data_IF_202501193910
#
_entry.id   IF_202501193910
#
_cell.length_a   1.000
_cell.length_b   1.000
_cell.length_c   1.000
_cell.angle_alpha   90.00
_cell.angle_beta   90.00
_cell.angle_gamma   90.00
#
_symmetry.space_group_name_H-M   'P 1'
#
loop_
_entity.id
_entity.type
_entity.pdbx_description
1 polymer ?
#
# COMPACT_ATOMS: atom_id res chain seq x y z
N UNK A 1 5.48 2.03 -7.62
CA UNK A 1 3.96 2.94 -8.64
C UNK A 1 4.31 3.61 -9.79
N UNK A 2 5.42 2.87 -10.49
CA UNK A 2 5.72 3.26 -12.03
C UNK A 2 6.23 2.20 -12.92
N UNK A 3 6.06 1.53 -13.69
CA UNK A 3 7.10 0.79 -15.00
C UNK A 3 7.38 1.56 -15.57
N UNK A 4 8.25 0.44 -16.17
CA UNK A 4 8.99 1.06 -17.68
C UNK A 4 8.08 0.87 -19.14
N UNK A 5 8.18 1.90 -19.65
CA UNK A 5 7.06 2.07 -20.66
C UNK A 5 7.44 0.84 -21.52
N UNK A 6 8.42 0.44 -22.19
CA UNK A 6 8.82 -0.66 -22.98
C UNK A 6 8.72 -1.91 -22.25
N UNK A 7 9.87 -2.24 -21.20
CA UNK A 7 9.73 -3.32 -21.04
C UNK A 7 8.81 -3.71 -19.73
N UNK A 8 7.80 -3.30 -19.20
CA UNK A 8 6.54 -3.34 -17.95
C UNK A 8 7.22 -3.71 -16.57
N UNK A 9 8.69 -3.56 -16.87
CA UNK A 9 9.60 -4.03 -15.21
C UNK A 9 9.09 -2.61 -14.29
N UNK A 10 9.05 -3.01 -13.14
CA UNK A 10 8.67 -2.13 -12.30
C UNK A 10 10.02 -1.29 -11.86
N UNK A 11 10.03 0.45 -11.89
CA UNK A 11 10.86 0.95 -11.75
C UNK A 11 10.92 1.53 -10.67
N UNK A 12 11.99 2.45 -9.89
CA UNK A 12 12.14 3.12 -8.55
C UNK A 12 11.71 4.54 -9.10
N UNK A 13 11.36 5.60 -8.41
CA UNK A 13 10.99 7.50 -8.70
C UNK A 13 11.99 8.51 -8.36
N UNK A 14 11.71 8.59 -7.06
CA UNK A 14 12.21 9.51 -6.43
C UNK A 14 13.03 8.75 -5.34
N UNK A 15 14.08 8.85 -4.61
CA UNK A 15 14.83 8.55 -3.73
C UNK A 15 13.86 7.56 -2.71
N UNK A 16 12.74 8.03 -2.54
CA UNK A 16 12.55 7.16 -1.22
C UNK A 16 11.38 6.77 -1.77
N UNK A 17 11.14 6.43 -3.50
CA UNK A 17 10.36 5.55 -4.06
C UNK A 17 10.91 4.54 -4.62
N UNK A 18 11.27 3.45 -4.16
CA UNK A 18 12.05 2.49 -4.40
C UNK A 18 11.17 1.55 -5.53
N UNK A 19 11.62 0.74 -6.20
CA UNK A 19 11.08 -0.25 -6.96
C UNK A 19 10.26 -1.25 -6.33
N UNK A 20 9.14 -1.34 -6.02
CA UNK A 20 8.13 -2.13 -4.95
C UNK A 20 6.89 -2.53 -5.73
N UNK A 21 6.57 -3.30 -4.96
CA UNK A 21 4.66 -3.33 -5.23
C UNK A 21 3.94 -2.17 -4.37
N UNK A 22 3.12 -1.48 -5.15
CA UNK A 22 2.23 -0.59 -4.38
C UNK A 22 0.57 -0.41 -3.56
N UNK A 23 0.66 -0.54 -1.68
CA UNK A 23 -0.32 -0.89 -1.81
C UNK A 23 -1.17 0.03 -1.73
N UNK A 24 -1.06 1.49 -2.07
CA UNK A 24 -1.99 2.47 -2.33
C UNK A 24 -2.19 2.57 -4.18
N UNK A 25 -1.48 2.87 -5.12
CA UNK A 25 -1.80 2.68 -6.53
C UNK A 25 -2.47 1.62 -7.21
N UNK A 26 -2.54 0.67 -6.79
CA UNK A 26 -2.93 -0.79 -7.16
C UNK A 26 -4.19 -0.91 -6.98
N UNK A 27 -4.97 0.61 -6.07
CA UNK A 27 -6.46 -0.27 -5.75
C UNK A 27 -7.05 0.86 -7.00
N UNK A 28 -6.44 2.17 -7.53
CA UNK A 28 -6.69 2.73 -8.68
C UNK A 28 -6.84 1.79 -9.88
N UNK A 29 -5.68 1.31 -10.21
CA UNK A 29 -5.94 -0.32 -10.77
C UNK A 29 -6.51 -1.00 -11.32
N UNK A 30 -7.27 -2.05 -9.98
CA UNK A 30 -8.51 -3.19 -9.79
C UNK A 30 -9.25 -2.28 -10.02
N UNK A 31 -9.69 -0.96 -9.66
CA UNK A 31 -11.28 -0.11 -9.96
C UNK A 31 -10.99 -0.05 -11.35
N UNK A 32 -10.35 0.23 -12.09
CA UNK A 32 -10.20 0.24 -13.33
C UNK A 32 -10.03 -0.62 -14.03
N UNK A 33 -9.83 -1.85 -14.07
CA UNK A 33 -10.09 -3.13 -14.34
C UNK A 33 -11.76 -3.91 -14.10
N UNK A 34 -12.07 -3.97 -13.03
CA UNK A 34 -13.30 -3.88 -12.58
C UNK A 34 -14.37 -2.96 -13.04
N UNK A 35 -14.10 -1.77 -14.36
CA UNK A 35 -14.85 -1.06 -14.81
C UNK A 35 -15.16 -1.42 -16.02
N UNK A 36 -14.11 -2.41 -16.48
CA UNK A 36 -14.06 -2.91 -17.69
C UNK A 36 -15.67 -3.84 -17.84
N UNK A 37 -16.51 -3.60 -19.06
CA UNK A 37 -17.54 -4.65 -19.45
C UNK A 37 -17.45 -5.34 -20.08
N UNK A 38 -18.01 -6.56 -19.50
CA UNK A 38 -17.46 -8.17 -20.10
C UNK A 38 -15.93 -8.44 -19.87
N UNK A 39 -15.49 -8.31 -18.78
CA UNK A 39 -13.81 -8.76 -18.54
C UNK A 39 -13.62 -9.83 -19.19
N UNK A 40 -12.46 -9.74 -19.65
CA UNK A 40 -11.93 -11.55 -20.17
C UNK A 40 -11.57 -12.21 -19.05
N UNK A 41 -11.43 -13.70 -19.12
CA UNK A 41 -11.36 -14.20 -17.87
C UNK A 41 -9.52 -13.79 -17.62
N UNK A 42 -8.60 -13.30 -18.21
CA UNK A 42 -7.44 -13.04 -17.51
C UNK A 42 -7.60 -11.46 -17.01
N UNK A 43 -8.46 -10.69 -17.04
CA UNK A 43 -9.11 -9.19 -16.70
C UNK A 43 -9.42 -9.67 -14.95
N UNK A 44 -10.31 -10.82 -15.37
CA UNK A 44 -10.59 -11.63 -13.82
C UNK A 44 -9.89 -12.01 -13.40
N UNK A 45 -9.26 -12.91 -13.73
CA UNK A 45 -7.91 -13.35 -12.50
C UNK A 45 -6.75 -12.44 -12.17
N UNK A 46 -6.56 -11.59 -13.22
CA UNK A 46 -5.88 -10.35 -12.71
C UNK A 46 -6.20 -9.74 -11.18
N UNK A 47 -8.09 -9.30 -11.78
CA UNK A 47 -8.42 -8.35 -10.39
C UNK A 47 -8.71 -9.63 -9.34
N UNK A 48 -8.97 -11.15 -9.32
CA UNK A 48 -8.68 -11.75 -7.88
C UNK A 48 -7.56 -11.75 -7.48
N UNK A 49 -6.38 -11.77 -8.28
CA UNK A 49 -5.28 -11.71 -7.73
C UNK A 49 -4.65 -10.78 -7.30
N UNK A 50 -5.17 -9.78 -7.25
CA UNK A 50 -4.58 -8.46 -6.63
C UNK A 50 -5.41 -8.13 -5.29
N UNK A 51 -6.62 -8.56 -5.35
CA UNK A 51 -7.71 -8.59 -4.27
C UNK A 51 -6.88 -9.82 -3.34
N UNK A 52 -6.52 -10.95 -3.76
CA UNK A 52 -6.13 -11.55 -2.99
C UNK A 52 -4.79 -11.13 -2.47
N UNK A 53 -4.00 -11.04 -3.07
CA UNK A 53 -2.68 -10.32 -2.78
C UNK A 53 -3.03 -8.59 -1.67
N UNK A 54 -4.37 -8.28 -1.45
CA UNK A 54 -4.43 -7.53 -0.68
C UNK A 54 -4.50 -8.04 0.92
N UNK A 55 -5.59 -8.94 0.33
CA UNK A 55 -6.01 -9.52 1.44
C UNK A 55 -5.22 -10.28 2.59
N UNK A 56 -3.71 -10.59 1.70
CA UNK A 56 -2.81 -11.20 2.36
C UNK A 56 -1.34 -10.36 3.19
N UNK A 57 -1.51 -9.21 2.66
CA UNK A 57 -0.85 -8.30 2.34
C UNK A 57 -1.00 -7.04 3.70
N UNK A 58 -2.53 -7.34 4.17
CA UNK A 58 -2.72 -6.38 5.30
C UNK A 58 -1.70 -6.65 6.37
N UNK A 59 -1.77 -5.65 7.21
CA UNK A 59 -1.20 -5.40 8.87
C UNK A 59 -2.40 -5.38 9.86
N UNK A 60 -2.06 -5.96 10.14
CA UNK A 60 -2.63 -6.09 12.05
C UNK A 60 -2.39 -5.87 12.89
N UNK A 61 -3.03 -5.41 14.18
CA UNK A 61 -2.75 -5.64 15.32
C UNK A 61 -1.71 -4.20 15.61
N UNK A 62 -1.41 -3.08 14.62
CA UNK A 62 -0.83 -2.16 14.77
C UNK A 62 -1.63 -1.07 14.25
N UNK A 63 -1.27 0.50 14.67
CA UNK A 63 -2.03 1.86 14.88
C UNK A 63 -0.77 2.77 14.44
N UNK A 64 -1.44 3.71 13.39
CA UNK A 64 -0.34 4.83 13.48
C UNK A 64 -1.11 6.16 13.85
N UNK A 65 -0.39 6.83 15.26
CA UNK A 65 -0.72 7.77 15.49
C UNK A 65 0.23 8.41 15.76
N UNK A 66 -0.33 9.91 15.75
CA UNK A 66 0.75 11.37 15.91
C UNK A 66 0.69 11.31 17.66
N UNK A 67 1.80 11.13 18.14
CA UNK A 67 2.39 11.87 19.71
C UNK A 67 3.08 13.08 19.79
N UNK A 68 2.55 13.67 20.79
CA UNK A 68 3.55 15.31 20.90
C UNK A 68 5.26 14.52 20.93
N UNK A 69 6.35 15.58 20.18
CA UNK A 69 7.46 15.32 20.51
C UNK A 69 8.04 16.29 20.62
N UNK A 70 9.00 17.46 21.82
CA UNK A 70 9.01 18.84 21.67
C UNK A 70 10.30 19.52 21.13
N UNK A 71 11.10 18.08 20.97
CA UNK A 71 12.54 17.86 19.82
C UNK A 71 11.77 17.96 18.30
N UNK A 72 10.83 17.76 18.14
CA UNK A 72 11.09 17.48 16.68
C UNK A 72 10.26 18.76 15.84
N UNK A 73 11.09 19.27 14.87
CA UNK A 73 10.60 20.18 14.17
C UNK A 73 9.04 20.92 14.38
N UNK A 74 7.88 20.27 14.26
CA UNK A 74 6.24 19.98 14.25
C UNK A 74 6.29 20.13 15.82
N UNK A 75 6.42 19.62 17.06
CA UNK A 75 6.18 19.23 18.25
C UNK A 75 5.76 18.05 18.02
N UNK A 76 5.34 17.13 16.95
CA UNK A 76 4.68 16.14 16.66
C UNK A 76 5.59 15.08 16.06
N UNK A 77 5.28 13.88 16.35
CA UNK A 77 6.00 12.68 15.66
C UNK A 77 4.68 11.49 15.77
N UNK A 78 4.85 10.91 14.17
CA UNK A 78 4.42 9.52 13.98
C UNK A 78 4.98 8.11 14.58
N UNK A 79 4.25 7.90 15.09
CA UNK A 79 4.55 6.52 15.50
C UNK A 79 3.59 5.37 15.06
N UNK A 80 3.94 3.76 14.99
CA UNK A 80 3.78 2.59 15.21
C UNK A 80 3.24 2.15 16.31
N UNK A 81 2.29 1.64 16.93
CA UNK A 81 1.86 1.44 18.63
C UNK A 81 0.84 0.21 17.72
N UNK A 82 1.24 -0.82 18.71
CA UNK A 82 0.63 -1.82 18.85
C UNK A 82 -1.09 -1.93 19.57
N UNK A 83 -2.02 -1.90 18.44
CA UNK A 83 -2.93 -2.33 18.74
C UNK A 83 -4.32 -3.21 18.31
N UNK A 84 -4.60 -4.09 19.21
CA UNK A 84 -5.22 -5.40 18.56
C UNK A 84 -6.41 -5.43 18.04
N UNK A 85 -6.77 -4.44 18.35
CA UNK A 85 -8.43 -3.80 18.02
C UNK A 85 -8.43 -2.58 16.49
N UNK A 86 -7.33 -2.95 16.28
CA UNK A 86 -7.14 -1.59 14.93
C UNK A 86 -7.86 -2.05 13.70
N UNK A 87 -8.25 -1.36 12.88
CA UNK A 87 -9.11 -1.94 11.40
C UNK A 87 -7.30 -2.23 10.72
N UNK A 88 -7.52 -3.10 10.14
CA UNK A 88 -6.39 -3.72 9.05
C UNK A 88 -5.64 -2.58 7.82
N UNK A 89 -4.44 -2.24 8.25
CA UNK A 89 -3.99 -1.57 7.43
C UNK A 89 -2.83 -1.89 6.66
N UNK A 90 -2.49 -0.82 5.63
CA UNK A 90 -1.45 -1.20 4.57
C UNK A 90 -0.29 -0.11 4.18
N UNK A 91 1.05 -0.97 4.16
CA UNK A 91 2.01 -0.01 3.83
C UNK A 91 1.57 0.65 2.22
N UNK A 92 2.61 1.37 1.87
CA UNK A 92 2.51 2.05 0.66
C UNK A 92 3.02 1.42 -0.37
N UNK A 93 4.50 0.71 0.33
CA UNK A 93 5.26 -0.16 -0.50
C UNK A 93 5.37 -1.49 -0.03
N UNK A 94 6.04 -2.40 -0.60
CA UNK A 94 5.87 -3.87 -0.47
C UNK A 94 7.11 -4.31 -1.13
N UNK A 95 8.27 -4.80 -0.31
CA UNK A 95 9.47 -6.02 -1.29
C UNK A 95 8.46 -6.48 -2.08
N UNK A 96 9.44 -6.77 -3.55
CA UNK A 96 8.74 -7.73 -4.65
C UNK A 96 9.34 -9.18 -4.12
N UNK A 97 8.85 -10.26 -4.12
CA UNK A 97 9.30 -11.38 -3.95
C UNK A 97 8.72 -11.77 -2.22
N UNK A 98 9.19 -10.80 -1.52
CA UNK A 98 8.52 -11.49 0.32
C UNK A 98 7.49 -10.57 0.43
N UNK A 99 6.60 -9.67 -0.21
CA UNK A 99 5.60 -8.82 0.10
C UNK A 99 5.91 -8.21 1.92
N UNK A 100 7.01 -7.65 2.07
CA UNK A 100 7.41 -7.11 3.54
C UNK A 100 6.72 -5.54 3.02
N UNK A 101 6.47 -4.85 4.02
CA UNK A 101 6.45 -3.38 4.16
C UNK A 101 8.10 -2.98 3.92
N UNK A 102 7.86 -1.69 3.37
CA UNK A 102 9.38 -1.21 3.42
C UNK A 102 9.12 0.72 2.98
N UNK A 103 10.07 0.93 3.58
CA UNK A 103 10.19 2.47 3.81
C UNK A 103 11.48 2.70 3.10
N UNK A 104 11.77 4.27 3.07
CA UNK A 104 12.72 4.87 2.39
C UNK A 104 12.96 6.52 2.79
N UNK A 105 14.57 6.66 2.94
CA UNK A 105 14.62 8.16 3.47
C UNK A 105 14.53 8.81 2.32
N UNK A 106 15.47 9.87 1.89
CA UNK A 106 16.08 11.01 0.92
C UNK A 106 17.47 10.28 0.67
N UNK A 107 17.93 9.30 1.81
CA UNK A 107 19.10 8.25 1.03
C UNK A 107 19.13 7.49 0.30
N UNK A 108 17.62 6.66 -0.41
CA UNK A 108 17.34 5.74 -0.97
C UNK A 108 17.84 4.56 -0.38
N UNK A 109 17.78 4.24 0.92
CA UNK A 109 18.10 3.03 1.19
C UNK A 109 16.75 2.66 2.12
N UNK A 110 16.54 1.57 1.35
CA UNK A 110 15.33 0.67 1.88
C UNK A 110 15.44 0.16 3.73
N UNK A 111 14.70 0.86 3.89
CA UNK A 111 14.42 0.32 5.83
C UNK A 111 13.42 -0.55 5.99
N UNK A 112 13.04 -1.16 7.01
CA UNK A 112 11.72 -1.89 7.06
C UNK A 112 10.46 -1.60 8.61
N UNK A 113 10.87 -0.41 9.10
CA UNK A 113 10.54 0.37 9.84
C UNK A 113 10.06 1.70 9.96
N UNK A 114 8.89 1.93 9.82
CA UNK A 114 8.79 3.72 10.20
C UNK A 114 9.66 4.45 11.07
N UNK A 115 10.27 3.60 11.81
CA UNK A 115 10.79 4.30 13.06
C UNK A 115 12.47 4.53 12.76
N UNK A 116 12.77 3.60 11.53
CA UNK A 116 14.21 3.53 11.22
C UNK A 116 14.55 4.55 10.19
N UNK A 117 13.30 5.58 9.80
CA UNK A 117 13.51 7.01 8.91
C UNK A 117 13.92 7.58 9.57
N UNK A 118 14.17 9.06 8.97
CA UNK A 118 14.06 10.59 9.18
C UNK A 118 12.83 10.96 9.78
N UNK A 119 13.05 11.89 10.32
CA UNK A 119 11.58 13.12 10.97
C UNK A 119 10.62 13.14 9.71
N UNK A 120 11.62 13.87 8.94
CA UNK A 120 10.59 14.57 8.03
C UNK A 120 9.36 14.04 6.69
N UNK A 121 10.60 12.63 6.45
CA UNK A 121 9.83 11.49 5.69
C UNK A 121 8.57 10.80 6.51
N UNK A 122 9.29 11.13 7.69
CA UNK A 122 8.35 9.68 8.10
C UNK A 122 6.87 10.47 8.63
N UNK A 123 6.87 11.66 8.95
CA UNK A 123 5.74 12.76 8.85
C UNK A 123 5.38 13.11 8.20
N UNK A 124 5.66 13.27 6.76
CA UNK A 124 5.72 14.37 5.76
C UNK A 124 4.55 13.54 4.27
N UNK A 125 4.67 11.96 4.57
CA UNK A 125 4.50 11.07 4.03
C UNK A 125 3.57 10.37 4.04
N UNK A 126 2.83 9.51 3.70
CA UNK A 126 1.78 8.41 3.63
C UNK A 126 2.19 6.94 3.67
N UNK A 127 3.11 6.97 4.81
CA UNK A 127 3.53 5.25 4.66
C UNK A 127 2.53 4.57 4.50
N UNK A 128 1.34 5.13 5.36
CA UNK A 128 0.48 3.38 5.64
C UNK A 128 -0.67 4.12 5.39
N UNK A 129 -1.77 3.74 5.07
CA UNK A 129 -2.93 3.42 4.69
C UNK A 129 -4.11 2.88 4.44
N UNK A 130 -5.36 2.95 4.95
CA UNK A 130 -6.28 2.03 4.59
C UNK A 130 -7.08 1.83 3.13
N UNK A 131 -6.40 2.20 2.05
CA UNK A 131 -6.43 2.36 0.65
C UNK A 131 -7.22 1.18 0.10
N UNK A 132 -7.14 0.23 0.21
CA UNK A 132 -7.97 -1.25 -0.05
C UNK A 132 -8.78 -1.38 0.68
N UNK A 133 -9.73 -1.32 1.97
CA UNK A 133 -10.13 -1.42 2.66
C UNK A 133 -11.72 -1.91 2.24
N UNK A 134 -12.38 -0.47 1.07
CA UNK A 134 -13.30 -0.76 0.69
C UNK A 134 -13.80 -1.56 -0.75
N UNK A 135 -12.17 -1.45 -0.98
CA UNK A 135 -12.30 -2.38 -2.76
C UNK A 135 -12.53 -3.55 -1.80
N UNK A 136 -12.03 -4.46 -1.13
CA UNK A 136 -12.43 -5.65 -0.52
C UNK A 136 -12.97 -5.93 0.03
N UNK A 137 -13.78 -5.29 0.68
CA UNK A 137 -15.23 -5.23 2.03
C UNK A 137 -16.27 -5.17 1.02
N UNK A 138 -16.96 -4.34 -0.19
CA UNK A 138 -17.48 -3.67 -0.44
C UNK A 138 -17.40 -3.79 -1.88
N UNK A 139 -16.84 -2.95 -2.79
CA UNK A 139 -16.50 -3.00 -4.21
C UNK A 139 -15.96 -4.76 -5.32
N UNK A 140 -15.25 -5.01 -4.56
CA UNK A 140 -14.75 -6.57 -4.81
C UNK A 140 -15.89 -7.60 -4.74
N UNK A 141 -17.00 -7.87 -3.51
CA UNK A 141 -17.77 -8.91 -3.69
C UNK A 141 -18.81 -8.39 -4.48
N UNK A 142 -19.39 -7.10 -4.31
CA UNK A 142 -20.66 -6.65 -5.47
C UNK A 142 -20.14 -7.01 -7.35
N UNK A 143 -18.60 -6.63 -7.97
CA UNK A 143 -18.48 -7.15 -8.89
C UNK A 143 -18.31 -8.77 -9.08
N UNK A 144 -17.69 -9.11 -8.13
CA UNK A 144 -17.82 -10.75 -8.45
C UNK A 144 -19.31 -11.15 -8.23
N UNK A 145 -20.17 -10.85 -7.97
CA UNK A 145 -21.31 -11.15 -7.85
C UNK A 145 -21.94 -10.71 -9.38
N UNK A 146 -21.68 -9.99 -10.16
CA UNK A 146 -21.97 -9.12 -11.55
C UNK A 146 -21.52 -10.30 -12.14
N UNK A 147 -20.28 -10.86 -12.33
CA UNK A 147 -19.62 -11.27 -13.28
C UNK A 147 -19.43 -12.85 -13.43
N UNK A 148 -20.63 -13.24 -11.95
CA UNK A 148 -20.81 -14.71 -12.27
C UNK A 148 -22.45 -15.09 -12.85
N UNK A 149 -23.02 -14.02 -13.11
CA UNK A 149 -24.71 -14.01 -14.17
C UNK A 149 -23.84 -14.24 -15.21
#
# INVERSE_FOLDING_TARGET
AQHDEVTFEPRPARTFEPTSLSGAESVGIVRLLMSIKNPSTNVIAAVRSAVEWFKHSKITGVRIIEVEDKHSPSGKNKVVVEDQTAPPIWARFYEIGSNRPIFCDRDGVKKYSLAEIGYERRNGYGWYGYWPKDLIEKEYPEWERKIRK
#
